data_IF_026596105830
#
_entry.id   IF_026596105830
#
_cell.length_a   1.000
_cell.length_b   1.000
_cell.length_c   1.000
_cell.angle_alpha   90.00
_cell.angle_beta   90.00
_cell.angle_gamma   90.00
#
_symmetry.space_group_name_H-M   'P 1'
#
loop_
_entity.id
_entity.type
_entity.pdbx_description
1 polymer ?
#
# COMPACT_ATOMS: atom_id res chain seq x y z
N UNK A 1 -27.76 1.19 1.56
CA UNK A 1 -27.64 0.04 2.50
C UNK A 1 -27.04 0.79 3.83
N UNK A 2 -27.37 -0.04 4.85
CA UNK A 2 -26.70 0.74 6.25
C UNK A 2 -24.99 0.21 6.28
N UNK A 3 -24.19 0.79 6.28
CA UNK A 3 -22.64 0.03 6.90
C UNK A 3 -22.88 0.02 8.48
N UNK A 4 -24.10 -0.77 8.93
CA UNK A 4 -23.91 -0.42 10.58
C UNK A 4 -23.77 -2.33 10.58
N UNK A 5 -23.75 -3.32 9.70
CA UNK A 5 -24.11 -4.64 9.83
C UNK A 5 -22.66 -5.03 9.27
N UNK A 6 -21.57 -4.51 9.75
CA UNK A 6 -20.10 -5.14 10.02
C UNK A 6 -19.61 -5.55 11.36
N UNK A 7 -20.56 -6.40 12.07
CA UNK A 7 -20.28 -6.89 13.28
C UNK A 7 -19.01 -7.08 13.58
N UNK A 8 -18.51 -6.52 14.70
CA UNK A 8 -17.33 -7.23 15.28
C UNK A 8 -16.61 -8.11 15.63
N UNK A 9 -17.72 -9.21 14.63
CA UNK A 9 -17.29 -10.54 14.63
C UNK A 9 -16.65 -10.95 13.71
N UNK A 10 -16.17 -10.38 12.49
CA UNK A 10 -16.02 -10.77 11.15
C UNK A 10 -15.21 -9.89 10.84
N UNK A 11 -13.58 -9.62 10.84
CA UNK A 11 -12.75 -9.07 10.86
C UNK A 11 -12.07 -10.05 9.50
N UNK A 12 -11.69 -9.19 8.27
CA UNK A 12 -11.31 -9.50 6.84
C UNK A 12 -10.06 -10.71 7.37
N UNK A 13 -10.17 -11.86 7.17
CA UNK A 13 -9.37 -12.92 7.36
C UNK A 13 -7.82 -12.91 6.94
N UNK A 14 -8.12 -11.67 5.87
CA UNK A 14 -6.47 -11.25 5.25
C UNK A 14 -6.06 -10.16 5.97
N UNK A 15 -6.51 -9.45 7.08
CA UNK A 15 -5.87 -8.30 8.17
C UNK A 15 -5.43 -9.20 9.25
N UNK A 16 -6.13 -10.29 9.36
CA UNK A 16 -5.71 -11.30 11.00
C UNK A 16 -4.78 -11.97 10.10
N UNK A 17 -4.17 -12.46 8.71
CA UNK A 17 -3.23 -13.29 8.60
C UNK A 17 -1.58 -12.65 8.97
N UNK A 18 -2.14 -10.98 8.09
CA UNK A 18 -0.82 -10.42 8.32
C UNK A 18 -0.48 -9.95 9.55
N UNK A 19 -1.15 -9.14 10.38
CA UNK A 19 -0.96 -8.98 12.08
C UNK A 19 -0.78 -10.08 12.63
N UNK A 20 -1.09 -11.46 12.44
CA UNK A 20 -0.51 -12.34 13.00
C UNK A 20 0.74 -13.32 12.71
N UNK A 21 1.25 -13.08 11.36
CA UNK A 21 2.55 -13.31 10.91
C UNK A 21 3.32 -12.04 11.14
N UNK A 22 2.95 -10.91 11.48
CA UNK A 22 4.09 -10.30 12.76
C UNK A 22 3.97 -10.03 13.66
N UNK A 23 3.18 -10.71 14.16
CA UNK A 23 3.36 -11.06 16.05
C UNK A 23 4.26 -12.70 16.51
N UNK A 24 3.99 -13.30 14.88
CA UNK A 24 4.36 -14.71 15.59
C UNK A 24 6.11 -14.83 14.91
N UNK A 25 6.80 -13.62 14.70
CA UNK A 25 8.58 -13.77 14.59
C UNK A 25 8.48 -14.45 13.48
N UNK A 26 7.94 -14.29 12.06
CA UNK A 26 8.55 -14.68 10.54
C UNK A 26 9.68 -13.92 10.25
N UNK A 27 10.04 -14.39 9.54
CA UNK A 27 11.54 -13.58 8.81
C UNK A 27 11.37 -12.63 8.00
N UNK A 28 9.99 -12.55 7.93
CA UNK A 28 9.59 -11.37 6.77
C UNK A 28 8.77 -10.32 7.08
N UNK A 29 9.25 -9.85 8.68
CA UNK A 29 8.72 -8.56 9.32
C UNK A 29 8.85 -7.47 8.34
N UNK A 30 10.17 -7.40 8.02
CA UNK A 30 11.24 -6.56 7.40
C UNK A 30 10.14 -5.99 5.94
N UNK A 31 9.43 -7.28 5.46
CA UNK A 31 8.83 -7.05 3.60
C UNK A 31 7.70 -6.62 4.07
N UNK A 32 7.03 -7.20 5.25
CA UNK A 32 5.51 -6.95 5.45
C UNK A 32 5.57 -5.19 5.39
N UNK A 33 6.63 -4.89 6.43
CA UNK A 33 6.55 -3.30 6.32
C UNK A 33 7.01 -2.82 5.64
N UNK A 34 7.83 -3.07 4.54
CA UNK A 34 8.11 -2.42 3.48
C UNK A 34 6.89 -2.04 2.45
N UNK A 35 6.11 -3.18 2.03
CA UNK A 35 5.09 -2.98 1.45
C UNK A 35 3.68 -2.59 2.33
N UNK A 36 3.94 -2.80 3.34
CA UNK A 36 2.06 -2.45 3.86
C UNK A 36 1.71 -1.21 4.78
N UNK A 37 0.80 -0.15 4.44
CA UNK A 37 1.18 0.85 5.50
C UNK A 37 -0.82 0.58 6.42
N UNK A 38 -0.68 1.78 7.39
CA UNK A 38 -1.59 1.67 8.25
C UNK A 38 -2.66 1.87 7.44
N UNK A 39 -2.65 2.85 6.90
CA UNK A 39 -4.52 3.00 6.12
C UNK A 39 -4.65 1.84 5.33
N UNK A 40 -3.74 0.51 4.83
CA UNK A 40 -4.42 -0.29 4.31
C UNK A 40 -5.59 -1.48 4.99
N UNK A 41 -5.51 -1.22 6.12
CA UNK A 41 -6.22 -1.70 7.20
C UNK A 41 -7.03 -1.33 6.87
N UNK A 42 -8.85 -1.87 6.91
CA UNK A 42 -10.28 -1.58 6.90
C UNK A 42 -10.24 -1.18 8.52
N UNK A 43 -10.42 -1.39 9.90
CA UNK A 43 -10.36 -1.26 10.80
C UNK A 43 -9.64 -0.26 11.56
N UNK A 44 -10.20 0.87 11.98
CA UNK A 44 -9.19 1.64 12.79
C UNK A 44 -8.13 1.39 13.85
N UNK A 45 -8.64 0.46 14.80
CA UNK A 45 -7.99 -0.61 15.78
C UNK A 45 -6.71 -1.76 15.38
N UNK A 46 -7.31 -2.34 13.84
CA UNK A 46 -6.28 -2.54 13.07
C UNK A 46 -5.12 -1.74 12.73
N UNK A 47 -5.35 -0.20 12.32
CA UNK A 47 -4.48 0.53 12.06
C UNK A 47 -3.72 0.99 13.22
N UNK A 48 -4.27 0.94 14.07
CA UNK A 48 -3.63 1.76 14.90
C UNK A 48 -2.29 0.65 15.81
N UNK A 49 -3.12 -0.70 15.74
CA UNK A 49 -2.29 -1.70 16.22
C UNK A 49 -0.83 -1.87 14.74
N UNK A 50 -1.10 -1.90 13.81
CA UNK A 50 -0.23 -2.19 12.88
C UNK A 50 0.99 -0.97 13.22
N UNK A 51 0.53 0.33 13.45
CA UNK A 51 1.93 1.47 13.34
C UNK A 51 2.16 1.16 14.47
N UNK A 52 1.81 0.59 16.11
CA UNK A 52 2.74 0.48 17.13
C UNK A 52 3.55 -0.70 16.93
N UNK A 53 3.22 -1.73 16.14
CA UNK A 53 3.87 -2.87 15.90
C UNK A 53 4.73 -3.02 14.77
N UNK A 54 4.71 -1.95 14.42
CA UNK A 54 5.38 -1.36 13.18
C UNK A 54 6.68 -0.57 13.79
N UNK A 55 6.26 0.77 15.16
CA UNK A 55 7.09 1.16 15.47
C UNK A 55 7.94 0.46 16.35
N UNK A 56 7.25 -0.59 16.95
CA UNK A 56 8.41 -1.38 17.81
C UNK A 56 9.47 -2.24 17.18
N UNK A 57 9.16 -3.05 16.24
CA UNK A 57 9.75 -3.62 15.14
C UNK A 57 11.09 -3.02 14.28
N UNK A 58 10.33 -1.83 13.87
CA UNK A 58 11.77 -0.64 13.62
C UNK A 58 12.89 -0.25 14.91
N UNK A 59 12.16 -0.65 16.62
CA UNK A 59 13.13 0.19 16.87
C UNK A 59 13.73 -1.36 17.20
N UNK A 60 13.90 -2.50 17.00
CA UNK A 60 14.48 -3.60 17.15
C UNK A 60 13.82 -4.14 18.10
N UNK A 61 12.74 -4.07 18.77
CA UNK A 61 12.00 -4.54 19.93
C UNK A 61 11.18 -6.07 19.27
N UNK A 62 11.43 -6.99 19.85
CA UNK A 62 10.13 -7.98 19.51
C UNK A 62 8.71 -7.77 19.64
N UNK A 63 7.72 -7.86 18.91
CA UNK A 63 6.72 -8.06 19.16
C UNK A 63 6.04 -9.21 19.26
N UNK A 64 5.38 -9.74 20.37
CA UNK A 64 4.68 -10.78 20.74
C UNK A 64 2.93 -10.51 21.15
N UNK A 65 1.95 -11.31 20.93
CA UNK A 65 0.72 -11.29 21.73
C UNK A 65 0.86 -11.33 23.13
N UNK A 66 2.13 -11.97 23.70
CA UNK A 66 1.80 -11.49 25.43
C UNK A 66 2.11 -9.34 25.66
N UNK A 67 3.14 -9.47 24.97
CA UNK A 67 3.41 -7.75 24.76
C UNK A 67 2.59 -7.00 24.27
N UNK A 68 1.73 -7.16 23.40
CA UNK A 68 1.00 -6.75 22.75
C UNK A 68 -0.36 -6.47 23.94
N UNK A 69 -0.78 -7.79 24.84
CA UNK A 69 -2.25 -7.45 25.59
C UNK A 69 -1.68 -7.22 26.73
N UNK A 70 -0.46 -7.01 27.20
CA UNK A 70 -0.08 -6.28 28.64
C UNK A 70 0.03 -4.60 27.96
N UNK A 71 -0.22 -4.25 26.81
CA UNK A 71 0.12 -2.82 26.56
C UNK A 71 -1.55 -2.28 26.29
N UNK A 72 -2.45 -2.95 25.39
CA UNK A 72 -3.71 -2.82 25.09
C UNK A 72 -4.68 -2.15 26.26
N UNK A 73 -5.28 -0.87 26.44
CA UNK A 73 -5.77 -0.67 27.06
C UNK A 73 -7.43 -0.45 26.73
N UNK A 74 -7.85 -1.26 25.66
CA UNK A 74 -8.85 -0.74 24.61
C UNK A 74 -9.37 -2.22 24.89
N UNK A 75 -10.55 -2.77 25.29
CA UNK A 75 -11.47 -4.10 25.05
C UNK A 75 -11.02 -4.82 23.65
N UNK A 76 -11.61 -3.74 22.76
CA UNK A 76 -11.45 -4.03 21.24
C UNK A 76 -10.63 -4.68 20.72
N UNK A 77 -9.15 -3.94 21.14
CA UNK A 77 -8.13 -3.84 20.18
C UNK A 77 -7.61 -5.54 21.21
N UNK A 78 -7.85 -6.09 22.38
CA UNK A 78 -7.83 -7.13 22.97
C UNK A 78 -8.46 -8.20 22.88
N UNK A 79 -9.54 -8.02 22.07
CA UNK A 79 -10.32 -9.26 21.05
C UNK A 79 -9.64 -9.06 20.10
N UNK A 80 -8.79 -8.54 19.35
CA UNK A 80 -8.30 -8.50 18.51
C UNK A 80 -6.86 -9.09 18.10
N UNK A 81 -6.00 -8.88 19.36
CA UNK A 81 -4.94 -9.22 19.75
C UNK A 81 -5.24 -10.64 20.11
N UNK A 82 -5.98 -11.50 20.82
CA UNK A 82 -6.79 -12.85 21.17
C UNK A 82 -7.56 -13.12 20.28
N UNK A 83 -7.71 -12.76 18.70
CA UNK A 83 -7.80 -13.14 17.18
C UNK A 83 -6.36 -13.51 16.73
N UNK A 84 -5.95 -12.47 16.96
CA UNK A 84 -4.42 -12.59 15.98
C UNK A 84 -3.66 -13.92 16.67
N UNK A 85 -3.77 -14.13 17.64
CA UNK A 85 -2.73 -15.34 18.82
C UNK A 85 -3.10 -16.65 17.99
N UNK A 86 -4.81 -16.71 18.45
CA UNK A 86 -5.48 -17.72 18.12
C UNK A 86 -5.11 -18.01 15.93
N UNK A 87 -4.80 -17.24 15.29
CA UNK A 87 -4.52 -17.68 13.96
C UNK A 87 -3.62 -18.32 13.42
N UNK A 88 -3.45 -19.32 12.61
CA UNK A 88 -2.63 -19.78 12.06
C UNK A 88 -1.77 -19.39 11.55
N UNK A 89 -0.52 -19.56 11.66
CA UNK A 89 0.44 -19.22 11.54
C UNK A 89 0.55 -18.86 9.86
N UNK A 90 1.02 -17.40 9.03
CA UNK A 90 0.97 -17.52 7.70
C UNK A 90 2.41 -17.99 7.44
N UNK A 91 2.68 -18.81 6.17
CA UNK A 91 3.55 -19.33 5.73
C UNK A 91 3.83 -18.00 5.07
N UNK A 92 5.67 -17.86 4.41
CA UNK A 92 5.58 -17.02 3.37
C UNK A 92 5.23 -16.88 2.17
N UNK A 93 4.46 -17.66 1.42
CA UNK A 93 3.79 -17.60 0.30
C UNK A 93 2.44 -17.11 0.40
N UNK A 94 1.65 -17.21 1.89
CA UNK A 94 0.68 -17.02 2.23
C UNK A 94 0.69 -15.32 2.48
N UNK A 95 1.84 -14.85 3.02
CA UNK A 95 1.75 -13.52 3.18
C UNK A 95 1.86 -12.74 2.09
N UNK A 96 2.14 -13.36 0.82
CA UNK A 96 2.41 -12.56 -0.04
C UNK A 96 1.06 -12.22 -1.10
N UNK A 97 0.51 -13.45 -0.83
CA UNK A 97 -1.11 -13.57 -1.89
C UNK A 97 -1.74 -12.50 -0.78
N UNK A 98 -1.40 -12.24 0.40
CA UNK A 98 -2.60 -11.66 1.79
C UNK A 98 -2.20 -10.62 1.46
N UNK A 99 -0.98 -9.88 1.47
CA UNK A 99 -0.16 -8.12 1.36
C UNK A 99 -0.82 -7.94 -0.01
N UNK A 100 -1.11 -8.91 -0.92
CA UNK A 100 -1.70 -8.30 -2.43
C UNK A 100 -2.91 -8.02 -2.28
N UNK A 101 -3.75 -8.89 -1.73
CA UNK A 101 -5.16 -9.17 -1.41
C UNK A 101 -5.69 -7.73 -0.42
N UNK A 102 -4.44 -7.52 0.45
CA UNK A 102 -4.84 -6.31 1.42
C UNK A 102 -4.88 -4.96 0.38
N UNK A 103 -4.06 -5.11 -0.23
CA UNK A 103 -3.91 -3.57 -1.62
C UNK A 103 -4.68 -3.49 -2.42
N UNK A 104 -5.32 -4.58 -2.53
CA UNK A 104 -6.50 -4.58 -3.72
C UNK A 104 -7.87 -3.90 -2.85
N UNK A 105 -7.69 -4.66 -1.99
CA UNK A 105 -9.09 -4.30 -0.92
C UNK A 105 -8.81 -2.93 -0.57
N UNK A 106 -7.85 -1.74 -0.39
CA UNK A 106 -7.16 -0.91 0.25
C UNK A 106 -7.36 0.28 -1.05
N UNK A 107 -7.44 -0.42 -1.89
CA UNK A 107 -7.57 0.43 -3.39
C UNK A 107 -9.13 0.43 -3.26
N UNK A 108 -9.89 -0.45 -3.59
CA UNK A 108 -11.34 -0.33 -4.01
C UNK A 108 -12.12 0.68 -2.72
N UNK A 109 -11.05 0.91 -1.54
CA UNK A 109 -12.21 1.47 -0.62
C UNK A 109 -11.71 3.07 -0.84
N UNK A 110 -10.58 3.32 -1.18
CA UNK A 110 -10.37 4.63 -1.13
C UNK A 110 -10.63 5.15 -3.21
N UNK A 111 -11.01 4.09 -4.03
CA UNK A 111 -11.79 4.72 -5.16
C UNK A 111 -13.00 4.82 -4.88
N UNK A 112 -14.10 4.12 -3.95
CA UNK A 112 -15.02 4.13 -3.46
C UNK A 112 -15.26 5.08 -2.60
N UNK A 113 -14.65 6.00 -2.00
CA UNK A 113 -14.55 7.03 -0.96
C UNK A 113 -14.28 7.81 -1.72
N UNK A 114 -13.39 8.31 -2.47
CA UNK A 114 -13.43 9.53 -3.70
C UNK A 114 -14.62 9.26 -4.81
N UNK A 115 -15.51 8.09 -5.34
CA UNK A 115 -16.78 8.58 -6.02
C UNK A 115 -17.97 9.27 -5.05
N UNK A 116 -17.80 8.80 -3.32
CA UNK A 116 -18.80 8.98 -2.41
C UNK A 116 -18.48 10.44 -2.68
N UNK A 117 -17.24 10.71 -2.20
CA UNK A 117 -17.26 12.13 -1.94
C UNK A 117 -17.24 13.24 -3.10
N UNK A 118 -16.87 12.95 -4.18
CA UNK A 118 -17.66 13.25 -5.51
C UNK A 118 -19.07 13.28 -5.71
N UNK A 119 -19.72 12.51 -5.21
CA UNK A 119 -21.36 12.07 -5.03
C UNK A 119 -22.16 13.40 -4.48
N UNK A 120 -21.59 13.28 -3.03
CA UNK A 120 -21.61 14.53 -2.04
C UNK A 120 -21.36 16.11 -2.42
N UNK A 121 -20.25 16.18 -3.41
CA UNK A 121 -19.99 17.44 -3.71
C UNK A 121 -20.89 17.84 -4.91
N UNK A 122 -21.17 16.64 -5.62
CA UNK A 122 -22.64 16.93 -6.47
C UNK A 122 -23.86 17.37 -6.44
N UNK A 123 -23.83 17.02 -4.95
CA UNK A 123 -25.33 17.16 -4.59
C UNK A 123 -25.50 18.50 -3.50
N UNK A 124 -24.12 18.60 -3.58
CA UNK A 124 -24.57 20.30 -2.74
C UNK A 124 -23.95 21.06 -4.08
N UNK A 125 -24.31 21.08 -5.38
CA UNK A 125 -23.93 22.12 -6.06
C UNK A 125 -22.78 22.31 -6.51
N UNK A 126 -21.25 21.69 -5.77
CA UNK A 126 -20.14 22.50 -6.15
C UNK A 126 -19.95 22.50 -7.29
N UNK A 127 -18.56 23.49 -8.10
CA UNK A 127 -18.35 23.59 -9.51
C UNK A 127 -17.89 22.02 -10.09
N UNK A 128 -18.52 22.10 -10.94
CA UNK A 128 -18.07 20.76 -11.52
C UNK A 128 -16.54 20.35 -11.87
N UNK A 129 -15.90 21.56 -11.97
CA UNK A 129 -14.38 21.00 -12.44
C UNK A 129 -13.71 21.12 -11.09
N UNK A 130 -14.03 21.59 -9.87
CA UNK A 130 -13.55 21.26 -8.57
C UNK A 130 -13.66 19.71 -8.23
N UNK A 131 -14.82 19.29 -8.44
CA UNK A 131 -15.17 17.87 -8.55
C UNK A 131 -14.47 17.01 -9.75
N UNK A 132 -14.12 17.50 -10.53
CA UNK A 132 -13.26 16.35 -11.58
C UNK A 132 -11.77 16.36 -11.26
N UNK A 133 -11.19 17.56 -11.44
CA UNK A 133 -10.22 17.91 -10.41
C UNK A 133 -9.73 16.92 -9.20
N UNK A 134 -10.77 17.26 -8.35
CA UNK A 134 -10.57 16.53 -6.87
C UNK A 134 -10.67 14.85 -7.25
N UNK A 135 -11.37 14.48 -8.16
CA UNK A 135 -11.49 12.98 -8.49
C UNK A 135 -10.45 12.14 -8.99
N UNK A 136 -9.90 12.96 -10.58
CA UNK A 136 -8.73 13.03 -10.91
C UNK A 136 -7.22 13.00 -9.92
N UNK A 137 -7.29 13.82 -8.62
CA UNK A 137 -6.59 13.49 -7.84
C UNK A 137 -6.46 12.59 -7.46
N UNK A 138 -7.22 12.00 -6.94
CA UNK A 138 -7.73 11.00 -5.83
C UNK A 138 -7.36 9.51 -6.53
N UNK A 139 -7.99 9.32 -7.79
CA UNK A 139 -7.65 8.57 -8.68
C UNK A 139 -5.98 8.01 -8.80
N UNK A 140 -5.28 9.27 -9.28
CA UNK A 140 -3.97 9.05 -9.45
C UNK A 140 -2.93 8.64 -8.34
N UNK A 141 -3.74 9.26 -7.03
CA UNK A 141 -2.88 8.74 -5.86
C UNK A 141 -2.89 7.25 -5.72
N UNK A 142 -4.22 6.79 -6.01
CA UNK A 142 -4.46 5.18 -6.35
C UNK A 142 -3.69 4.44 -6.87
N UNK A 143 -3.16 4.84 -8.77
CA UNK A 143 -2.34 4.23 -9.07
C UNK A 143 -0.85 4.60 -8.63
N UNK A 144 -0.65 5.64 -8.27
CA UNK A 144 0.98 5.86 -7.76
C UNK A 144 1.49 5.34 -6.68
N UNK A 145 0.49 4.75 -6.01
CA UNK A 145 0.51 3.75 -4.65
C UNK A 145 0.84 2.33 -5.31
N UNK A 146 0.87 1.84 -6.56
CA UNK A 146 1.75 1.01 -7.22
C UNK A 146 2.90 0.43 -6.16
N UNK A 147 3.54 -0.75 -5.90
CA UNK A 147 3.94 -0.98 -5.22
C UNK A 147 5.45 -0.48 -6.06
N UNK A 148 6.47 0.19 -5.22
CA UNK A 148 7.73 0.22 -5.95
C UNK A 148 8.26 -1.30 -6.62
N UNK A 149 8.37 -1.66 -7.53
CA UNK A 149 8.40 -3.07 -8.01
C UNK A 149 9.84 -2.94 -8.02
N UNK A 150 10.05 -4.18 -6.90
CA UNK A 150 11.55 -4.52 -6.49
C UNK A 150 12.34 -4.94 -8.38
N UNK A 151 13.38 -4.05 -8.42
CA UNK A 151 13.38 -4.21 -10.30
C UNK A 151 15.11 -4.32 -9.88
N UNK A 152 15.28 -5.89 -10.23
CA UNK A 152 16.73 -6.43 -10.06
C UNK A 152 17.60 -5.97 -10.56
N UNK A 153 18.76 -6.05 -10.05
CA UNK A 153 19.96 -4.95 -11.06
C UNK A 153 20.10 -5.81 -12.54
N UNK A 154 19.70 -6.58 -12.64
CA UNK A 154 19.69 -7.20 -14.45
C UNK A 154 18.28 -6.37 -14.85
N UNK A 155 16.96 -6.40 -14.18
CA UNK A 155 16.07 -5.62 -15.06
C UNK A 155 16.04 -4.35 -15.13
N UNK A 156 17.05 -3.58 -14.35
CA UNK A 156 17.38 -2.23 -14.44
C UNK A 156 18.64 -2.10 -15.17
N UNK A 157 19.23 -3.37 -15.70
CA UNK A 157 20.26 -3.54 -16.79
C UNK A 157 19.35 -3.13 -18.28
N UNK A 158 18.74 -4.34 -18.26
CA UNK A 158 17.94 -4.44 -19.41
C UNK A 158 17.09 -3.31 -19.73
N UNK A 159 16.20 -2.78 -18.73
CA UNK A 159 15.64 -1.42 -18.99
C UNK A 159 16.97 -0.39 -19.56
N UNK A 160 17.94 -0.31 -19.10
CA UNK A 160 19.15 0.92 -19.14
C UNK A 160 19.46 0.37 -20.51
N UNK A 161 19.84 -0.97 -21.25
CA UNK A 161 20.15 -1.21 -22.91
C UNK A 161 19.23 -1.33 -23.54
N UNK A 162 17.29 -0.80 -23.20
CA UNK A 162 16.78 -0.60 -23.76
C UNK A 162 16.46 0.72 -24.48
N UNK A 163 17.34 1.45 -23.21
CA UNK A 163 17.04 2.94 -23.90
C UNK A 163 18.27 3.03 -25.09
N UNK A 164 19.36 2.76 -24.56
CA UNK A 164 20.83 2.48 -25.18
C UNK A 164 20.20 1.73 -27.23
N UNK A 165 19.39 0.82 -27.44
CA UNK A 165 18.89 0.19 -28.21
C UNK A 165 17.94 1.44 -29.18
N UNK A 166 16.82 2.08 -28.83
CA UNK A 166 16.11 2.70 -28.47
C UNK A 166 16.87 4.37 -29.56
N UNK A 167 17.86 4.33 -28.91
CA UNK A 167 18.32 5.89 -29.47
C UNK A 167 19.19 5.15 -31.00
N UNK A 168 20.29 4.08 -30.21
CA UNK A 168 20.84 3.67 -31.75
C UNK A 168 20.06 3.66 -32.69
N UNK A 169 18.76 2.70 -32.93
CA UNK A 169 17.76 2.62 -33.88
C UNK A 169 16.85 4.21 -34.40
N UNK A 170 17.02 4.89 -33.83
CA UNK A 170 16.59 6.17 -34.17
C UNK A 170 17.61 6.85 -34.58
N UNK A 171 19.07 6.62 -34.83
CA UNK A 171 20.27 7.25 -35.55
C UNK A 171 20.26 8.81 -34.63
N UNK A 172 20.05 8.93 -33.22
CA UNK A 172 20.35 9.56 -32.49
C UNK A 172 21.55 9.70 -31.79
N UNK A 173 22.27 10.54 -31.61
CA UNK A 173 23.40 9.98 -30.72
C UNK A 173 22.64 10.66 -29.27
N UNK A 174 21.87 10.99 -29.05
CA UNK A 174 21.34 11.93 -27.69
C UNK A 174 20.07 10.83 -27.52
N UNK A 175 20.03 11.01 -25.78
CA UNK A 175 18.69 10.22 -25.18
C UNK A 175 17.60 11.49 -25.28
N UNK A 176 16.29 11.00 -25.80
CA UNK A 176 15.10 12.24 -25.35
C UNK A 176 14.60 12.40 -27.15
N UNK A 177 13.62 13.37 -26.78
CA UNK A 177 12.81 13.80 -27.76
C UNK A 177 13.74 15.37 -28.01
N UNK A 178 14.29 15.39 -29.78
CA UNK A 178 15.31 16.03 -30.20
C UNK A 178 14.39 17.58 -29.95
N UNK A 179 15.33 18.55 -29.87
CA UNK A 179 14.31 19.90 -29.62
C UNK A 179 14.20 20.26 -31.13
N UNK A 180 15.42 19.85 -32.10
CA UNK A 180 15.61 20.59 -33.24
C UNK A 180 16.65 21.38 -33.60
N UNK A 181 17.27 21.46 -32.50
CA UNK A 181 18.08 22.57 -32.35
C UNK A 181 19.39 21.98 -31.90
N UNK A 182 20.69 21.65 -33.01
CA UNK A 182 21.34 21.24 -32.82
C UNK A 182 22.60 20.90 -31.77
N UNK A 183 23.07 22.39 -31.27
CA UNK A 183 24.01 22.95 -30.35
C UNK A 183 23.12 22.49 -28.87
N UNK A 184 21.89 22.51 -29.23
CA UNK A 184 20.95 22.59 -27.84
C UNK A 184 20.87 20.64 -27.02
N UNK A 185 20.78 20.20 -28.46
CA UNK A 185 20.38 18.42 -28.51
C UNK A 185 21.96 18.17 -27.90
N UNK A 186 22.96 18.08 -28.48
CA UNK A 186 24.32 18.30 -28.07
C UNK A 186 24.57 18.41 -26.38
N UNK A 187 24.31 19.75 -26.18
CA UNK A 187 24.17 20.14 -24.80
C UNK A 187 23.65 19.25 -23.68
N UNK A 188 22.00 19.03 -23.95
CA UNK A 188 21.01 18.41 -22.96
C UNK A 188 21.46 16.92 -23.15
N UNK A 189 21.80 16.46 -24.11
CA UNK A 189 21.96 15.22 -24.50
C UNK A 189 20.92 14.08 -24.75
#
# INVERSE_FOLDING_TARGET
>A
MSLIAFSSTTWGPVEKAILSALAHDFGEKERILDEVQAKDFFLPEAQSLFTYMAEEINAGRSVDCASLLATASNETTRNLIIDISAAIPTSPTQADSHIGKLKELSRLRSINRAIEEARLKLERAEPSIEIATGLETAMRDVETDAPSQAITIAECADKALEGVKAAMNRGCLYAGIPSGIPKLDQICG
#
